data_IF_038535569503
#
_entry.id   IF_038535569503
#
_cell.length_a   1.000
_cell.length_b   1.000
_cell.length_c   1.000
_cell.angle_alpha   90.00
_cell.angle_beta   90.00
_cell.angle_gamma   90.00
#
_symmetry.space_group_name_H-M   'P 1'
#
loop_
_entity.id
_entity.type
_entity.pdbx_description
1 polymer ?
#
# COMPACT_ATOMS: atom_id res chain seq x y z
N UNK A 1 1.27 -82.55 8.02
CA UNK A 1 1.98 -81.12 7.89
C UNK A 1 1.24 -80.34 6.87
N UNK A 2 0.24 -80.75 6.01
CA UNK A 2 -0.58 -80.16 4.79
C UNK A 2 -1.78 -79.19 5.45
N UNK A 3 -2.78 -79.74 6.32
CA UNK A 3 -3.53 -79.04 6.95
C UNK A 3 -3.64 -77.76 7.12
N UNK A 4 -2.47 -77.05 8.47
CA UNK A 4 -2.08 -75.87 8.79
C UNK A 4 -1.86 -75.27 7.77
N UNK A 5 -0.99 -74.82 6.93
CA UNK A 5 -0.75 -74.27 5.93
C UNK A 5 -1.97 -73.84 4.45
N UNK A 6 -3.37 -73.94 4.92
CA UNK A 6 -4.30 -74.28 4.14
C UNK A 6 -5.16 -73.20 5.10
N UNK A 7 -4.95 -73.59 6.54
CA UNK A 7 -5.73 -72.75 7.38
C UNK A 7 -5.10 -71.50 7.44
N UNK A 8 -3.73 -71.16 7.34
CA UNK A 8 -3.26 -69.69 7.41
C UNK A 8 -3.38 -69.07 6.27
N UNK A 9 -3.61 -69.74 5.12
CA UNK A 9 -3.93 -69.00 3.91
C UNK A 9 -5.61 -68.79 3.59
N UNK A 10 -6.26 -69.25 4.39
CA UNK A 10 -7.22 -68.59 4.44
C UNK A 10 -7.53 -67.24 5.39
N UNK A 11 -6.48 -67.75 6.99
CA UNK A 11 -6.84 -66.22 7.21
C UNK A 11 -5.94 -65.60 7.01
N UNK A 12 -4.94 -65.35 6.40
CA UNK A 12 -4.12 -64.30 5.40
C UNK A 12 -5.65 -63.64 4.76
N UNK A 13 -5.89 -64.13 3.53
CA UNK A 13 -7.14 -63.75 2.77
C UNK A 13 -8.39 -63.43 3.54
N UNK A 14 -8.64 -64.24 4.05
CA UNK A 14 -9.79 -63.33 5.16
C UNK A 14 -9.23 -61.71 5.90
N UNK A 15 -8.30 -62.02 6.70
CA UNK A 15 -7.55 -60.49 7.17
C UNK A 15 -7.63 -59.60 5.46
N UNK A 16 -6.69 -59.90 4.51
CA UNK A 16 -6.81 -59.11 3.90
C UNK A 16 -8.18 -58.31 2.84
N UNK A 17 -9.12 -59.63 2.45
CA UNK A 17 -10.56 -58.92 2.51
C UNK A 17 -11.11 -57.87 3.63
N UNK A 18 -10.76 -58.73 5.12
CA UNK A 18 -10.98 -57.46 5.95
C UNK A 18 -10.08 -56.27 5.85
N UNK A 19 -9.05 -55.83 5.10
CA UNK A 19 -8.33 -55.24 5.22
C UNK A 19 -8.41 -53.73 3.79
N UNK A 20 -9.59 -54.47 2.81
CA UNK A 20 -9.99 -53.87 1.71
C UNK A 20 -11.26 -53.68 1.97
N UNK A 21 -12.14 -54.10 3.01
CA UNK A 21 -13.55 -53.58 3.20
C UNK A 21 -13.33 -52.45 4.64
N UNK A 22 -12.34 -51.75 4.82
CA UNK A 22 -12.23 -51.06 5.99
C UNK A 22 -12.84 -49.49 5.15
N UNK A 23 -14.18 -49.54 5.44
CA UNK A 23 -14.46 -47.96 4.69
C UNK A 23 -14.21 -46.80 6.05
N UNK A 24 -13.45 -46.62 5.71
CA UNK A 24 -12.84 -44.52 6.17
C UNK A 24 -14.19 -43.96 6.24
N UNK A 25 -15.04 -43.91 7.38
CA UNK A 25 -16.00 -42.69 7.22
C UNK A 25 -16.16 -41.39 6.76
N UNK A 26 -16.08 -41.02 5.19
CA UNK A 26 -15.99 -39.92 4.79
C UNK A 26 -17.16 -38.71 5.21
N UNK A 27 -16.18 -37.63 5.53
CA UNK A 27 -17.67 -36.55 5.92
C UNK A 27 -17.52 -35.86 4.98
N UNK A 28 -18.65 -35.65 3.88
CA UNK A 28 -19.33 -35.50 3.29
C UNK A 28 -19.76 -33.78 4.03
N UNK A 29 -19.22 -32.46 3.68
CA UNK A 29 -20.30 -31.25 4.21
C UNK A 29 -21.68 -31.76 4.03
N UNK A 30 -22.12 -31.65 5.24
CA UNK A 30 -24.09 -31.29 4.69
C UNK A 30 -24.23 -30.25 5.80
N UNK A 31 -25.09 -29.33 4.49
CA UNK A 31 -25.10 -28.21 4.56
C UNK A 31 -25.95 -27.43 3.62
N UNK A 32 -27.44 -27.39 3.60
CA UNK A 32 -27.96 -26.08 2.77
C UNK A 32 -27.37 -24.78 3.07
N UNK A 33 -26.23 -24.27 2.84
CA UNK A 33 -26.22 -22.39 2.90
C UNK A 33 -27.52 -21.73 2.04
N UNK A 34 -28.04 -21.30 2.51
CA UNK A 34 -28.33 -19.89 1.66
C UNK A 34 -27.59 -18.82 1.48
N UNK A 35 -27.50 -17.89 0.35
CA UNK A 35 -26.90 -16.97 0.23
C UNK A 35 -27.28 -15.92 0.39
N UNK A 36 -27.69 -15.11 1.41
CA UNK A 36 -28.80 -13.95 1.32
C UNK A 36 -28.21 -12.78 0.58
N UNK A 37 -28.47 -12.30 -0.58
CA UNK A 37 -27.62 -11.54 -0.96
C UNK A 37 -28.34 -10.20 -0.52
N UNK A 38 -27.33 -9.31 0.03
CA UNK A 38 -27.45 -7.75 0.38
C UNK A 38 -27.93 -6.69 -1.05
N UNK A 39 -29.08 -6.87 -1.26
CA UNK A 39 -29.53 -6.34 -2.64
C UNK A 39 -30.11 -4.60 -2.49
N UNK A 40 -30.36 -3.94 -3.57
CA UNK A 40 -31.19 -2.66 -3.16
C UNK A 40 -32.84 -2.96 -2.98
N UNK A 41 -32.91 -3.73 -3.05
CA UNK A 41 -34.58 -4.57 -2.59
C UNK A 41 -34.90 -4.90 -1.39
N UNK A 42 -33.52 -4.91 -0.52
CA UNK A 42 -33.91 -4.87 1.34
C UNK A 42 -34.30 -3.64 1.50
N UNK A 43 -35.82 -4.09 2.13
CA UNK A 43 -36.43 -2.65 3.31
C UNK A 43 -35.22 -2.42 3.93
N UNK A 44 -34.93 -0.85 4.08
CA UNK A 44 -33.87 -0.16 4.88
C UNK A 44 -35.41 0.16 6.21
N UNK A 45 -35.03 -0.47 7.12
CA UNK A 45 -35.80 0.03 8.34
C UNK A 45 -35.64 1.41 8.81
N UNK A 46 -36.78 2.29 8.75
CA UNK A 46 -36.76 3.69 9.63
C UNK A 46 -36.11 3.31 11.12
N UNK A 47 -36.23 2.75 11.40
CA UNK A 47 -35.72 2.94 12.92
C UNK A 47 -34.32 2.62 12.99
N UNK A 48 -33.49 1.84 11.89
CA UNK A 48 -31.98 2.05 11.91
C UNK A 48 -31.25 3.12 11.33
N UNK A 49 -32.60 3.82 10.12
CA UNK A 49 -32.01 5.37 9.17
C UNK A 49 -32.16 6.27 10.33
N UNK A 50 -33.26 6.35 11.73
CA UNK A 50 -33.38 7.47 12.33
C UNK A 50 -32.29 7.33 13.37
N UNK A 51 -31.77 5.59 13.61
CA UNK A 51 -30.54 5.76 14.45
C UNK A 51 -29.09 6.50 13.78
N UNK A 52 -29.24 5.51 13.10
CA UNK A 52 -27.85 6.42 12.18
C UNK A 52 -27.81 7.51 11.94
N UNK A 53 -28.98 8.23 11.38
CA UNK A 53 -29.10 9.83 10.84
C UNK A 53 -27.83 10.98 11.53
N UNK A 54 -28.28 10.47 12.88
CA UNK A 54 -27.43 11.56 13.69
C UNK A 54 -25.69 11.49 13.60
N UNK A 55 -25.37 9.98 13.36
CA UNK A 55 -24.19 10.14 13.35
C UNK A 55 -23.26 10.68 12.01
N UNK A 56 -24.26 10.14 10.89
CA UNK A 56 -23.87 10.16 9.80
C UNK A 56 -24.19 12.11 9.42
N UNK A 57 -24.64 12.66 9.67
CA UNK A 57 -24.98 14.39 9.84
C UNK A 57 -23.51 15.15 10.58
N UNK A 58 -23.29 14.21 12.28
CA UNK A 58 -22.04 14.48 12.42
C UNK A 58 -20.74 14.29 11.55
N UNK A 59 -20.61 13.13 11.03
CA UNK A 59 -19.07 12.58 9.89
C UNK A 59 -19.77 13.76 8.67
N UNK A 60 -20.39 13.67 8.30
CA UNK A 60 -20.35 14.91 7.06
C UNK A 60 -20.66 15.61 7.33
N UNK A 61 -20.79 16.72 8.32
CA UNK A 61 -19.64 17.75 8.36
C UNK A 61 -18.40 17.74 9.14
N UNK A 62 -18.07 17.17 9.33
CA UNK A 62 -16.49 17.37 9.89
C UNK A 62 -15.60 16.82 8.06
N UNK A 63 -16.55 15.48 7.74
CA UNK A 63 -15.61 15.55 6.21
C UNK A 63 -15.82 16.46 5.40
N UNK A 64 -16.97 17.27 5.33
CA UNK A 64 -16.86 18.42 4.31
C UNK A 64 -16.33 19.86 4.30
N UNK A 65 -15.62 19.51 6.03
CA UNK A 65 -14.72 20.50 6.19
C UNK A 65 -13.85 20.83 5.05
N UNK A 66 -13.29 22.14 4.48
CA UNK A 66 -12.56 22.55 3.74
C UNK A 66 -10.93 22.84 4.52
N UNK A 67 -10.17 21.82 4.37
CA UNK A 67 -8.87 22.16 5.00
C UNK A 67 -7.77 22.81 3.79
N UNK A 68 -7.55 23.43 2.61
CA UNK A 68 -6.84 23.50 2.05
C UNK A 68 -8.05 23.84 0.63
N UNK A 69 -6.65 24.59 -0.33
CA UNK A 69 -7.39 24.50 -1.69
C UNK A 69 -6.32 23.94 -2.73
N UNK A 70 -6.37 23.35 -3.88
CA UNK A 70 -5.99 22.90 -5.07
C UNK A 70 -6.26 23.66 -6.40
N UNK A 71 -4.90 24.26 -6.97
CA UNK A 71 -4.76 25.25 -7.84
C UNK A 71 -5.07 24.37 -9.37
N UNK A 72 -4.90 22.99 -9.13
CA UNK A 72 -5.43 21.98 -10.59
C UNK A 72 -5.67 20.99 -9.58
N UNK A 73 -6.46 19.95 -10.84
CA UNK A 73 -6.73 18.60 -10.40
C UNK A 73 -4.94 17.68 -10.51
N UNK A 74 -4.88 17.06 -9.38
CA UNK A 74 -3.65 15.97 -9.44
C UNK A 74 -4.22 14.68 -9.61
N UNK A 75 -3.90 14.10 -10.49
CA UNK A 75 -3.78 12.52 -10.67
C UNK A 75 -3.05 11.66 -10.32
N UNK A 76 -3.26 10.40 -10.24
CA UNK A 76 -2.07 9.72 -10.13
C UNK A 76 -1.93 8.75 -11.65
N UNK A 77 -1.92 9.49 -12.56
CA UNK A 77 -1.48 8.68 -13.94
C UNK A 77 -0.63 9.13 -14.25
N UNK A 78 0.43 8.06 -15.12
CA UNK A 78 1.81 8.33 -15.71
C UNK A 78 2.10 6.93 -15.70
N UNK A 79 3.31 7.34 -16.54
CA UNK A 79 4.35 6.35 -16.75
C UNK A 79 5.84 6.33 -16.01
N UNK A 80 5.32 5.72 -14.78
CA UNK A 80 5.90 5.96 -13.88
C UNK A 80 5.97 6.92 -12.52
N UNK A 81 6.20 8.17 -13.10
CA UNK A 81 6.22 9.68 -12.18
C UNK A 81 4.60 10.14 -12.62
N UNK A 82 3.81 10.71 -11.43
CA UNK A 82 2.85 11.15 -11.29
C UNK A 82 2.82 12.55 -10.62
N UNK A 83 1.93 13.09 -10.98
CA UNK A 83 1.57 15.10 -10.16
C UNK A 83 1.26 14.49 -8.67
N UNK A 84 0.08 13.79 -8.63
CA UNK A 84 -0.16 13.19 -6.48
C UNK A 84 0.70 11.96 -5.82
N UNK A 85 1.25 11.49 -7.14
CA UNK A 85 2.81 11.10 -6.34
C UNK A 85 3.37 11.29 -6.07
N UNK A 86 4.00 12.57 -6.71
CA UNK A 86 5.21 13.50 -6.45
C UNK A 86 4.92 14.57 -4.97
N UNK A 87 3.50 14.61 -4.91
CA UNK A 87 2.95 15.46 -4.04
C UNK A 87 2.86 14.41 -2.66
N UNK A 88 2.44 13.66 -2.49
CA UNK A 88 2.61 12.87 -1.63
C UNK A 88 4.11 12.51 -0.88
N UNK A 89 4.45 11.92 -1.68
CA UNK A 89 6.02 11.93 -1.11
C UNK A 89 6.80 12.79 -0.75
N UNK A 90 6.88 14.16 -1.63
CA UNK A 90 7.50 15.51 -1.14
C UNK A 90 6.82 16.04 0.20
N UNK A 91 5.43 15.63 0.66
CA UNK A 91 4.76 15.99 2.04
C UNK A 91 5.34 14.73 3.07
N UNK A 92 5.32 13.66 2.56
CA UNK A 92 5.84 12.71 3.39
C UNK A 92 7.51 12.38 3.87
N UNK A 93 7.85 13.43 3.12
CA UNK A 93 9.23 13.41 2.83
C UNK A 93 9.49 14.59 4.03
N UNK A 94 8.73 15.99 4.13
CA UNK A 94 8.65 16.62 5.09
C UNK A 94 8.35 16.88 6.23
N UNK A 95 7.57 16.17 6.19
CA UNK A 95 6.31 15.89 7.69
C UNK A 95 7.51 14.88 8.26
N UNK A 96 8.02 13.84 7.47
CA UNK A 96 9.37 12.94 8.33
C UNK A 96 10.14 13.85 9.18
N UNK A 97 10.58 14.77 7.90
CA UNK A 97 12.13 15.55 8.87
C UNK A 97 11.66 16.26 9.56
N UNK A 98 10.78 17.01 9.61
CA UNK A 98 9.76 17.58 10.24
C UNK A 98 9.55 17.41 11.94
N UNK A 99 9.35 15.66 11.69
CA UNK A 99 8.36 15.29 12.89
C UNK A 99 9.95 14.67 14.17
N UNK A 100 10.70 13.64 12.96
CA UNK A 100 11.95 13.25 13.40
C UNK A 100 13.13 13.67 13.91
N UNK A 101 12.95 15.28 13.55
CA UNK A 101 14.06 16.06 13.62
C UNK A 101 15.69 15.59 12.89
N UNK A 102 15.62 14.80 12.03
CA UNK A 102 16.83 14.56 11.03
C UNK A 102 16.31 14.38 9.63
N UNK A 103 17.39 14.44 8.49
CA UNK A 103 17.10 14.57 7.18
C UNK A 103 16.54 13.18 6.73
N UNK A 104 15.73 13.53 5.48
CA UNK A 104 15.20 11.57 4.87
C UNK A 104 15.97 12.09 3.51
N UNK A 105 16.70 11.16 3.15
CA UNK A 105 17.38 11.14 1.72
C UNK A 105 16.22 10.87 0.57
N UNK A 106 15.34 9.97 0.82
CA UNK A 106 14.29 9.25 -0.01
C UNK A 106 12.64 9.20 0.56
N UNK A 107 11.78 9.28 -0.35
CA UNK A 107 10.41 9.34 -0.16
C UNK A 107 9.75 8.53 -0.78
N UNK A 108 8.52 7.35 -0.74
CA UNK A 108 8.47 6.15 -1.73
C UNK A 108 6.81 6.09 -1.66
N UNK A 109 6.10 6.08 -2.53
CA UNK A 109 4.64 5.65 -1.97
C UNK A 109 4.14 4.74 -3.49
N UNK A 110 3.63 3.70 -3.52
CA UNK A 110 3.23 2.73 -4.14
C UNK A 110 1.71 3.28 -5.01
N UNK A 111 1.70 3.48 -5.82
CA UNK A 111 0.39 4.13 -6.97
C UNK A 111 -0.54 3.64 -6.58
N UNK A 112 -0.94 2.02 -5.95
CA UNK A 112 -1.87 1.06 -5.11
C UNK A 112 -2.66 1.71 -4.11
N UNK A 113 -1.42 2.84 -3.21
CA UNK A 113 -1.74 3.25 -2.19
C UNK A 113 -3.05 4.97 -2.07
N UNK A 114 -2.85 4.92 -3.30
CA UNK A 114 -3.75 6.39 -3.93
C UNK A 114 -4.97 5.92 -4.58
N UNK A 115 -5.97 6.44 -3.73
CA UNK A 115 -7.28 5.75 -4.61
C UNK A 115 -8.26 6.74 -4.80
N UNK A 116 -7.59 7.67 -4.62
CA UNK A 116 -8.92 8.61 -5.95
C UNK A 116 -7.84 9.93 -6.27
N UNK A 117 -8.31 10.76 -7.01
CA UNK A 117 -7.58 12.48 -7.32
C UNK A 117 -7.47 13.41 -6.69
N UNK A 118 -7.26 14.09 -6.60
CA UNK A 118 -7.51 15.38 -5.59
C UNK A 118 -7.83 16.23 -6.86
N UNK A 119 -9.11 16.76 -6.51
CA UNK A 119 -10.13 17.82 -7.36
C UNK A 119 -9.76 19.05 -7.46
N UNK A 120 -9.38 19.93 -8.12
CA UNK A 120 -9.10 21.70 -8.49
C UNK A 120 -10.01 21.91 -7.38
N UNK A 121 -9.33 23.27 -6.78
CA UNK A 121 -10.36 24.24 -6.17
C UNK A 121 -10.40 23.27 -4.30
N UNK A 122 -11.40 24.04 -3.91
CA UNK A 122 -11.73 23.21 -2.14
C UNK A 122 -11.52 22.13 -1.88
N UNK A 123 -10.61 21.52 -1.08
CA UNK A 123 -9.94 20.33 -0.88
C UNK A 123 -10.71 20.05 0.79
N UNK A 124 -11.64 19.11 0.57
CA UNK A 124 -12.69 18.56 2.04
C UNK A 124 -11.80 17.69 2.55
N UNK A 125 -11.77 17.41 3.91
CA UNK A 125 -11.02 16.14 4.46
C UNK A 125 -11.29 15.17 4.11
N UNK A 126 -12.99 14.86 3.64
CA UNK A 126 -13.31 13.74 3.25
C UNK A 126 -12.35 13.10 1.49
N UNK A 127 -12.07 14.17 0.94
CA UNK A 127 -11.46 14.02 0.03
C UNK A 127 -9.78 13.36 0.05
N UNK A 128 -9.38 13.57 1.46
CA UNK A 128 -8.15 12.92 2.01
C UNK A 128 -8.25 11.43 2.61
N UNK A 129 -9.20 11.16 2.91
CA UNK A 129 -10.08 10.08 3.49
C UNK A 129 -10.10 9.03 2.37
N UNK A 130 -10.78 9.49 0.86
CA UNK A 130 -10.84 8.93 0.01
C UNK A 130 -9.11 8.79 -0.69
N UNK A 131 -8.12 9.94 -1.08
CA UNK A 131 -7.00 9.29 -1.44
C UNK A 131 -6.49 8.27 -0.76
N UNK A 132 -6.49 8.59 0.53
CA UNK A 132 -5.19 7.96 1.49
C UNK A 132 -6.43 6.61 2.77
N UNK A 133 -7.33 6.47 2.64
CA UNK A 133 -8.08 5.22 2.53
C UNK A 133 -7.72 4.40 3.85
N UNK A 134 -6.21 3.82 3.96
CA UNK A 134 -5.69 2.65 5.13
C UNK A 134 -4.54 3.32 6.05
N UNK A 135 -4.89 2.97 6.78
CA UNK A 135 -4.07 3.58 8.26
C UNK A 135 -2.64 2.58 7.83
N UNK A 136 -2.15 3.32 6.75
CA UNK A 136 -0.99 3.10 6.62
C UNK A 136 0.20 3.81 7.47
N UNK A 137 0.87 3.02 8.00
CA UNK A 137 1.68 4.11 9.07
C UNK A 137 3.33 4.36 8.30
N UNK A 138 3.73 5.42 8.56
CA UNK A 138 5.39 5.77 8.12
C UNK A 138 6.15 5.24 8.80
N UNK A 139 7.50 4.57 7.94
CA UNK A 139 8.60 3.89 8.54
C UNK A 139 9.36 4.30 7.66
N UNK A 140 10.78 4.81 8.75
CA UNK A 140 11.82 5.05 8.16
C UNK A 140 12.79 3.38 7.50
N UNK A 141 13.05 3.45 6.92
CA UNK A 141 14.47 2.44 6.70
C UNK A 141 15.76 2.80 6.12
N UNK A 142 16.61 2.38 6.72
CA UNK A 142 18.06 2.41 6.05
C UNK A 142 18.45 1.22 4.83
N UNK A 143 18.93 1.82 3.16
CA UNK A 143 18.84 1.35 2.23
C UNK A 143 20.04 2.26 1.84
N UNK A 144 20.89 1.05 0.89
CA UNK A 144 22.23 1.06 0.55
C UNK A 144 22.04 1.31 -0.65
N UNK A 145 23.70 1.71 -1.84
CA UNK A 145 23.51 1.65 -3.12
C UNK A 145 22.58 0.35 -3.84
N UNK A 146 22.80 -0.62 -2.70
CA UNK A 146 22.40 -2.11 -3.86
C UNK A 146 20.96 -2.27 -3.73
N UNK A 147 19.98 -1.93 -2.72
CA UNK A 147 18.60 -1.28 -2.12
C UNK A 147 18.44 -0.92 -3.60
N UNK A 148 19.31 1.08 -3.23
CA UNK A 148 18.64 1.71 -4.27
C UNK A 148 18.22 1.28 -5.53
N UNK A 149 19.50 0.50 -6.22
CA UNK A 149 19.61 -0.32 -7.90
C UNK A 149 18.58 -1.40 -8.07
N UNK A 150 18.14 -1.84 -6.72
CA UNK A 150 16.93 -2.68 -7.05
C UNK A 150 15.21 -1.73 -6.66
N UNK A 151 15.12 -1.49 -5.94
CA UNK A 151 14.08 -0.24 -6.29
C UNK A 151 14.09 0.32 -7.69
N UNK A 152 15.07 1.23 -7.94
CA UNK A 152 15.28 1.67 -9.21
C UNK A 152 14.85 0.45 -10.48
N UNK A 153 15.46 -0.72 -10.27
CA UNK A 153 15.01 -1.67 -11.20
C UNK A 153 13.58 -2.00 -11.54
N UNK A 154 13.07 -2.25 -10.07
CA UNK A 154 11.29 -2.44 -10.02
C UNK A 154 10.80 -1.40 -10.30
N UNK A 155 11.05 -0.34 -10.03
CA UNK A 155 10.08 1.51 -10.27
C UNK A 155 10.31 1.17 -12.14
N UNK A 156 11.48 1.20 -12.99
CA UNK A 156 11.52 1.11 -14.23
C UNK A 156 10.51 0.65 -14.99
N UNK A 157 10.51 -0.89 -14.47
CA UNK A 157 9.38 -2.02 -15.46
C UNK A 157 8.09 -1.95 -14.89
N UNK A 158 8.00 -0.12 -15.27
CA UNK A 158 6.77 0.51 -15.70
C UNK A 158 5.68 0.48 -14.79
N UNK A 159 6.02 0.44 -13.43
CA UNK A 159 5.67 1.00 -12.16
C UNK A 159 5.44 2.14 -11.60
N UNK A 160 4.02 2.63 -11.62
CA UNK A 160 4.18 4.43 -11.23
C UNK A 160 4.46 4.01 -9.41
N UNK A 161 5.40 4.55 -9.48
CA UNK A 161 6.00 5.04 -7.88
C UNK A 161 5.93 6.25 -7.54
N UNK A 162 5.37 6.83 -6.63
CA UNK A 162 5.83 8.66 -5.71
C UNK A 162 7.23 8.62 -5.74
N UNK A 163 7.89 9.22 -5.72
CA UNK A 163 9.12 9.18 -5.50
C UNK A 163 9.58 10.54 -4.76
N UNK A 164 10.21 10.81 -3.99
CA UNK A 164 10.92 12.41 -3.50
C UNK A 164 12.04 11.88 -3.34
N UNK A 165 12.99 12.96 -3.57
CA UNK A 165 14.77 12.79 -3.36
C UNK A 165 15.52 11.86 -4.08
N UNK A 166 15.27 10.78 -4.80
CA UNK A 166 15.75 10.17 -5.78
C UNK A 166 15.12 10.75 -6.89
N UNK A 167 15.92 10.76 -8.16
CA UNK A 167 15.74 10.37 -9.59
C UNK A 167 16.30 9.62 -10.33
N UNK A 168 16.51 8.87 -11.47
CA UNK A 168 16.56 7.90 -12.40
C UNK A 168 16.29 7.83 -14.52
N UNK A 169 17.49 7.66 -14.93
CA UNK A 169 17.08 7.64 -16.17
C UNK A 169 16.98 6.16 -16.31
N UNK A 170 16.51 5.47 -17.09
CA UNK A 170 16.03 4.25 -17.69
C UNK A 170 15.82 3.90 -19.44
N UNK A 171 17.06 3.13 -19.96
CA UNK A 171 16.40 3.33 -21.47
C UNK A 171 16.70 1.78 -21.72
N UNK A 172 15.08 1.22 -22.71
CA UNK A 172 15.71 -0.05 -22.95
C UNK A 172 15.42 -0.90 -21.81
N UNK A 173 15.00 -0.58 -20.51
CA UNK A 173 14.76 -0.88 -19.23
C UNK A 173 16.34 -1.40 -18.42
N UNK A 174 17.21 -0.54 -19.20
CA UNK A 174 18.62 -0.74 -18.30
C UNK A 174 18.69 0.77 -17.62
N UNK A 175 19.39 0.67 -16.50
CA UNK A 175 19.18 2.45 -15.49
C UNK A 175 20.65 2.93 -15.62
N UNK A 176 20.57 3.30 -16.52
CA UNK A 176 21.63 4.93 -17.00
C UNK A 176 22.19 5.46 -15.96
N UNK A 177 21.32 6.23 -15.25
CA UNK A 177 21.68 7.46 -13.66
C UNK A 177 20.73 7.41 -12.65
N UNK A 178 21.14 7.27 -11.93
CA UNK A 178 21.20 7.32 -10.54
C UNK A 178 21.50 8.48 -9.41
N UNK A 179 20.61 9.43 -9.07
CA UNK A 179 20.57 10.47 -8.63
C UNK A 179 19.99 10.70 -6.77
N UNK A 180 20.74 11.05 -6.08
CA UNK A 180 19.98 11.18 -4.93
C UNK A 180 20.22 12.84 -4.34
N UNK A 181 19.24 13.68 -4.24
CA UNK A 181 19.38 14.98 -3.58
C UNK A 181 20.35 15.47 -4.99
N UNK A 182 19.94 15.22 -6.33
CA UNK A 182 20.91 15.89 -7.25
C UNK A 182 22.47 15.30 -7.23
N UNK A 183 22.86 14.56 -6.69
CA UNK A 183 24.32 13.97 -6.41
C UNK A 183 24.39 12.79 -7.11
N UNK A 184 25.03 12.07 -8.10
CA UNK A 184 25.19 10.63 -8.09
C UNK A 184 24.96 9.64 -7.05
N UNK A 185 24.72 8.91 -7.45
CA UNK A 185 24.62 7.40 -6.44
C UNK A 185 25.55 7.50 -5.80
N UNK A 186 25.93 7.08 -4.18
CA UNK A 186 27.22 6.80 -3.93
C UNK A 186 27.32 5.33 -3.51
N UNK A 187 28.33 4.34 -3.60
CA UNK A 187 28.47 3.13 -3.29
C UNK A 187 28.49 2.95 -1.93
N UNK A 188 29.37 3.92 -1.46
CA UNK A 188 29.86 3.58 0.18
C UNK A 188 28.25 4.46 1.16
N UNK A 189 27.51 4.82 1.01
CA UNK A 189 26.71 5.78 1.64
C UNK A 189 25.21 4.76 1.93
N UNK A 190 24.76 5.27 3.03
CA UNK A 190 23.50 4.28 3.53
C UNK A 190 22.46 5.75 3.64
N UNK A 191 21.44 5.11 2.66
CA UNK A 191 20.33 6.53 2.64
C UNK A 191 19.35 6.42 3.40
N UNK A 192 18.58 7.24 3.91
CA UNK A 192 16.99 6.84 4.56
C UNK A 192 15.85 7.44 3.38
N UNK A 193 15.61 6.23 3.65
CA UNK A 193 13.93 5.90 2.64
C UNK A 193 13.18 5.87 4.10
N UNK A 194 12.14 7.40 3.77
CA UNK A 194 10.60 7.07 4.19
C UNK A 194 9.24 6.40 3.32
N UNK A 195 8.87 5.35 3.98
CA UNK A 195 8.27 4.47 2.82
C UNK A 195 6.62 4.22 3.74
N UNK A 196 5.72 4.24 3.08
CA UNK A 196 4.63 3.12 4.42
C UNK A 196 4.62 2.14 4.45
N UNK A 197 4.25 1.59 5.92
CA UNK A 197 4.53 0.51 6.05
C UNK A 197 4.13 -1.06 5.19
N UNK A 198 3.04 -0.80 4.56
CA UNK A 198 2.08 -1.89 3.60
C UNK A 198 3.65 -2.62 2.52
N UNK A 199 4.24 -0.98 1.98
CA UNK A 199 5.39 -1.78 1.46
C UNK A 199 6.48 -1.93 1.28
N UNK A 200 6.66 -1.31 2.73
CA UNK A 200 8.11 -1.60 3.52
C UNK A 200 8.13 -3.09 3.69
N UNK A 201 6.79 -3.94 4.50
CA UNK A 201 6.78 -5.17 4.55
C UNK A 201 6.61 -6.22 4.03
N UNK A 202 7.04 -5.91 2.34
CA UNK A 202 7.03 -6.20 0.85
C UNK A 202 5.59 -6.46 0.06
N UNK A 203 4.57 -5.41 0.36
CA UNK A 203 3.95 -5.07 -0.31
C UNK A 203 3.77 -4.55 -2.13
N UNK A 204 2.99 -4.92 -2.79
CA UNK A 204 3.36 -4.83 -4.16
C UNK A 204 4.60 -5.55 -4.99
N UNK A 205 4.75 -6.38 -4.22
CA UNK A 205 6.18 -7.56 -4.63
C UNK A 205 7.25 -6.49 -4.37
N UNK A 206 7.46 -5.46 -3.47
CA UNK A 206 8.37 -5.04 -2.90
C UNK A 206 9.40 -5.79 -1.60
N UNK A 207 9.21 -7.26 -2.06
CA UNK A 207 10.28 -7.64 -0.82
C UNK A 207 11.18 -7.63 -0.42
N UNK A 208 12.44 -6.70 -1.82
CA UNK A 208 13.93 -6.64 -1.18
C UNK A 208 13.45 -5.44 -0.36
N UNK A 209 12.62 -4.92 0.14
CA UNK A 209 12.33 -3.81 1.53
C UNK A 209 12.41 -4.67 2.59
N UNK A 210 11.98 -5.77 2.71
CA UNK A 210 11.98 -6.65 3.94
C UNK A 210 13.30 -6.53 4.86
N UNK A 211 14.35 -6.72 4.17
CA UNK A 211 15.55 -7.64 4.75
C UNK A 211 16.13 -5.97 5.69
N UNK A 212 15.58 -4.68 4.84
CA UNK A 212 16.46 -3.78 5.48
C UNK A 212 16.20 -3.26 6.88
N UNK A 213 17.36 -2.46 7.58
CA UNK A 213 16.92 -1.80 8.38
C UNK A 213 15.69 -0.77 8.76
N UNK A 214 15.17 -1.20 9.85
CA UNK A 214 13.66 -0.46 10.22
C UNK A 214 14.34 0.57 11.70
N UNK A 215 15.09 1.82 10.71
CA UNK A 215 15.43 3.12 11.83
C UNK A 215 14.19 3.52 12.46
N UNK A 216 13.24 3.53 12.10
CA UNK A 216 11.66 3.84 12.59
C UNK A 216 10.82 3.05 11.95
N UNK A 217 9.65 2.75 12.83
CA UNK A 217 8.42 2.21 12.83
C UNK A 217 7.79 3.33 13.45
N UNK A 218 6.78 4.10 13.43
CA UNK A 218 6.11 5.24 13.99
C UNK A 218 4.50 5.02 14.00
N UNK A 219 3.92 5.21 14.54
CA UNK A 219 2.40 5.36 14.33
C UNK A 219 1.99 6.58 13.89
N UNK A 220 2.66 6.61 13.08
CA UNK A 220 1.98 8.13 12.42
C UNK A 220 1.32 7.49 10.96
N UNK A 221 0.14 7.99 11.17
CA UNK A 221 -0.86 7.83 9.93
C UNK A 221 -0.57 8.46 8.32
N UNK A 222 -0.33 8.17 7.45
CA UNK A 222 -0.04 8.67 6.29
C UNK A 222 -1.18 9.64 6.26
N UNK A 223 -2.30 9.48 6.00
CA UNK A 223 -3.67 10.08 5.82
C UNK A 223 -3.56 11.54 6.87
N UNK A 224 -2.72 11.77 8.22
CA UNK A 224 -2.63 12.16 9.01
C UNK A 224 -1.17 13.42 8.63
N UNK A 225 -0.66 12.98 7.72
CA UNK A 225 0.64 13.56 7.11
C UNK A 225 -0.14 14.41 6.47
N UNK A 226 -0.70 13.82 5.38
CA UNK A 226 -1.45 14.33 3.68
C UNK A 226 -2.34 15.81 4.70
N UNK A 227 -3.32 15.53 5.59
CA UNK A 227 -4.21 16.56 5.98
C UNK A 227 -2.88 17.67 7.21
N UNK A 228 -2.18 17.25 7.73
CA UNK A 228 -1.40 18.02 8.15
C UNK A 228 -0.27 19.19 7.06
N UNK A 229 0.08 18.63 6.61
CA UNK A 229 1.02 19.34 5.33
C UNK A 229 0.00 20.18 4.60
N UNK A 230 -1.42 19.80 4.04
CA UNK A 230 -2.18 20.52 3.23
C UNK A 230 -2.51 21.85 4.58
N UNK A 231 -3.11 21.96 5.64
CA UNK A 231 -3.63 22.82 6.58
C UNK A 231 -1.87 23.60 6.79
N UNK A 232 -1.04 23.61 6.92
CA UNK A 232 0.12 23.75 7.08
C UNK A 232 0.59 24.91 5.86
N UNK A 233 0.43 24.12 4.27
CA UNK A 233 0.31 25.11 3.47
C UNK A 233 -0.64 26.10 3.36
N UNK A 234 -1.78 25.80 4.10
CA UNK A 234 -3.09 26.87 3.61
C UNK A 234 -2.67 27.90 4.55
N UNK A 235 -2.26 27.57 5.67
CA UNK A 235 -1.94 28.41 6.81
C UNK A 235 -0.86 29.30 6.81
N UNK A 236 -0.22 29.08 5.68
CA UNK A 236 1.37 30.00 5.14
C UNK A 236 0.31 30.44 4.01
N UNK A 237 -0.67 30.50 3.33
CA UNK A 237 -1.69 31.06 2.28
C UNK A 237 -1.37 30.73 0.59
N UNK A 238 -0.48 29.60 0.85
CA UNK A 238 -0.37 28.62 -0.44
C UNK A 238 -1.43 27.40 -0.82
N UNK A 239 -1.55 27.29 -2.13
CA UNK A 239 -2.14 26.72 -2.35
C UNK A 239 -1.85 25.22 -3.04
N UNK A 240 -2.48 24.09 -3.01
CA UNK A 240 -1.52 22.71 -3.56
C UNK A 240 -1.80 22.54 -4.83
N UNK A 241 -0.10 22.40 -5.62
CA UNK A 241 0.29 22.13 -6.74
C UNK A 241 1.35 21.29 -6.79
N UNK A 242 1.27 20.44 -7.82
CA UNK A 242 2.49 19.77 -8.10
C UNK A 242 2.61 19.51 -9.51
N UNK A 243 3.74 19.40 -9.66
CA UNK A 243 4.48 18.84 -11.18
C UNK A 243 4.73 17.55 -11.58
N UNK A 244 4.93 16.96 -12.87
CA UNK A 244 6.09 16.29 -13.52
C UNK A 244 7.06 17.17 -13.59
N UNK A 245 8.25 16.21 -12.86
CA UNK A 245 9.42 17.33 -12.44
C UNK A 245 10.69 16.07 -13.58
N UNK A 246 10.50 15.18 -13.83
CA UNK A 246 11.40 14.33 -14.30
C UNK A 246 12.14 13.37 -13.73
N UNK A 247 11.71 13.27 -12.11
CA UNK A 247 12.05 12.18 -11.40
C UNK A 247 12.20 10.74 -11.87
N UNK A 248 11.46 10.42 -12.81
CA UNK A 248 11.43 9.17 -13.49
C UNK A 248 11.73 9.66 -15.00
N UNK A 249 12.66 8.90 -15.56
CA UNK A 249 12.58 9.05 -17.40
C UNK A 249 12.93 7.58 -17.45
N UNK A 250 11.91 6.93 -18.31
CA UNK A 250 11.76 5.61 -18.82
C UNK A 250 11.63 6.23 -20.25
N UNK A 251 12.77 5.46 -20.95
CA UNK A 251 12.88 5.49 -22.37
C UNK A 251 12.79 4.73 -23.25
#
# INVERSE_FOLDING_TARGET
MRKSKHLLKSIYSLLLTAFLLACSPSLTPSGTGQFIAISEDVEVKDEINNFLQPFKEALEAEMNAVIGQSEEELTKDGSGESKLGNLITDFQKAFAEETLGYAIDISIMNNGGIRNILPKGDIKLGTIYEISPFDNYLHVLEIDAAGIRELVSYAARGRNLGIAGLTYRSVQGEIQEISINGQALSEEKTYLLAANDYIANGGDNMSFLIPLTRKEETDIVLRDILINQIKKETAAGNRIHASIEGRQIIE
#
